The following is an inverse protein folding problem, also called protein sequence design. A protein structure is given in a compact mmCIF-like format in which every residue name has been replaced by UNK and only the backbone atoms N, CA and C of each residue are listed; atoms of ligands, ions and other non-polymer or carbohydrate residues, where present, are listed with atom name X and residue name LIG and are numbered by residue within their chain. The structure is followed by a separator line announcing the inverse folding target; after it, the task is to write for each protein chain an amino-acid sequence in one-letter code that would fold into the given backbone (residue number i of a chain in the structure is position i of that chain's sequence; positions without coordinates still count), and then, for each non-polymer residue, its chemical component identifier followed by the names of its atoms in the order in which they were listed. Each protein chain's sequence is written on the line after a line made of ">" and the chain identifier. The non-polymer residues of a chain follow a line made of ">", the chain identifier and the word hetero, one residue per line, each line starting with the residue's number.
data_IF_258609754841
#
_entry.id   IF_258609754841
#
_cell.length_a   1.000
_cell.length_b   1.000
_cell.length_c   1.000
_cell.angle_alpha   90.00
_cell.angle_beta   90.00
_cell.angle_gamma   90.00
#
_symmetry.space_group_name_H-M   'P 1'
#
loop_
_entity.id
_entity.type
_entity.pdbx_description
1 polymer ?
#
# COMPACT_ATOMS: atom_id res chain seq x y z
N UNK A 1 -9.23 16.49 18.96
CA UNK A 1 -9.13 15.72 17.20
C UNK A 1 -8.35 16.83 16.80
N UNK A 2 -8.04 16.03 15.24
CA UNK A 2 -7.49 17.57 14.50
C UNK A 2 -8.92 17.73 13.25
N UNK A 3 -9.07 18.88 12.80
CA UNK A 3 -9.66 19.00 11.94
C UNK A 3 -9.34 20.36 11.35
N UNK A 4 -9.56 19.98 9.83
CA UNK A 4 -8.98 20.95 8.95
C UNK A 4 -10.38 21.65 7.86
N UNK A 5 -10.05 23.17 7.52
CA UNK A 5 -11.07 23.53 6.84
C UNK A 5 -10.82 23.54 5.39
N UNK A 6 -11.27 23.10 4.70
CA UNK A 6 -11.34 23.13 3.02
C UNK A 6 -11.43 24.47 2.14
N UNK A 7 -10.22 25.13 1.79
CA UNK A 7 -10.35 25.83 1.10
C UNK A 7 -10.88 26.33 -0.26
N UNK A 8 -11.11 27.38 -0.43
CA UNK A 8 -11.81 27.85 -1.56
C UNK A 8 -11.43 27.55 -2.84
N UNK A 9 -10.08 26.26 -3.02
CA UNK A 9 -9.60 25.74 -4.03
C UNK A 9 -9.84 24.53 -3.49
N UNK A 10 -10.37 23.59 -2.68
CA UNK A 10 -10.90 22.44 -2.27
C UNK A 10 -9.87 21.85 -1.81
N UNK A 11 -8.53 22.58 -1.09
CA UNK A 11 -7.84 21.98 -0.50
C UNK A 11 -8.15 21.72 0.85
N UNK A 12 -7.42 21.25 1.00
CA UNK A 12 -7.51 20.87 2.84
C UNK A 12 -5.99 20.17 3.06
N UNK A 13 -5.71 20.81 4.40
CA UNK A 13 -4.33 21.14 4.99
C UNK A 13 -4.25 19.36 6.13
N UNK A 14 -3.37 18.29 5.80
CA UNK A 14 -3.33 17.87 6.75
C UNK A 14 -2.44 17.89 8.31
N UNK A 15 -3.16 18.04 9.12
CA UNK A 15 -2.32 18.54 10.63
C UNK A 15 -0.73 17.81 10.89
N UNK A 16 -0.07 18.68 11.56
CA UNK A 16 1.08 18.19 11.68
C UNK A 16 1.08 16.88 12.44
N UNK A 17 0.44 16.77 13.34
CA UNK A 17 0.78 15.55 14.30
C UNK A 17 0.37 13.75 13.45
N UNK A 18 -0.81 14.55 12.69
CA UNK A 18 -1.43 13.27 11.49
C UNK A 18 -0.37 13.31 10.21
N UNK A 19 0.03 14.15 9.75
CA UNK A 19 1.88 13.96 8.90
C UNK A 19 2.62 12.92 9.38
N UNK A 20 2.95 13.58 10.57
CA UNK A 20 3.67 12.78 11.74
C UNK A 20 3.88 11.39 11.81
N UNK A 21 2.50 10.79 11.75
CA UNK A 21 2.25 9.80 12.40
C UNK A 21 1.86 8.76 11.00
N UNK A 22 1.62 9.69 9.88
CA UNK A 22 1.34 8.64 8.50
C UNK A 22 2.92 8.81 7.60
N UNK A 23 3.71 9.43 8.25
CA UNK A 23 5.24 9.64 7.86
C UNK A 23 5.24 10.10 5.87
N UNK A 24 4.29 11.58 6.17
CA UNK A 24 4.26 11.73 5.50
C UNK A 24 5.09 13.07 5.27
N UNK A 25 5.87 13.56 3.79
CA UNK A 25 6.88 14.48 3.28
C UNK A 25 6.39 15.34 2.51
N UNK A 26 6.88 16.11 1.99
CA UNK A 26 6.83 17.18 0.69
C UNK A 26 6.94 16.16 -0.48
N UNK A 27 6.20 16.10 -0.97
CA UNK A 27 6.38 15.17 -2.31
C UNK A 27 5.75 14.10 -2.36
N UNK A 28 5.50 13.39 -0.88
CA UNK A 28 4.71 12.10 -1.01
C UNK A 28 3.43 12.24 -1.01
N UNK A 29 3.06 11.08 -1.77
CA UNK A 29 2.07 10.81 -2.61
C UNK A 29 0.84 10.39 -1.75
N UNK A 30 -0.37 10.26 -1.39
CA UNK A 30 -1.45 9.59 -0.73
C UNK A 30 -2.90 9.14 -1.97
N UNK A 31 -3.06 7.96 -1.20
CA UNK A 31 -4.64 7.72 -1.90
C UNK A 31 -5.78 7.93 -1.11
N UNK A 32 -6.61 8.42 -1.86
CA UNK A 32 -7.86 8.45 -1.53
C UNK A 32 -8.70 7.24 -1.34
N UNK A 33 -9.23 6.02 -0.26
CA UNK A 33 -10.37 5.51 -0.49
C UNK A 33 -11.30 5.28 -0.26
N UNK A 34 -12.39 5.07 -0.54
CA UNK A 34 -13.69 5.26 -0.08
C UNK A 34 -14.43 3.88 0.25
N UNK A 35 -14.41 3.91 1.40
CA UNK A 35 -15.07 2.25 1.60
C UNK A 35 -16.56 2.15 1.94
N UNK A 36 -17.47 0.83 1.35
CA UNK A 36 -18.80 0.56 1.68
C UNK A 36 -19.81 1.37 2.17
N UNK A 37 -19.23 1.82 3.57
CA UNK A 37 -19.94 2.92 4.71
C UNK A 37 -19.50 3.97 4.20
N UNK A 38 -19.30 4.88 3.43
CA UNK A 38 -18.79 5.97 3.02
C UNK A 38 -17.79 6.87 3.98
N UNK A 39 -16.84 5.94 4.74
CA UNK A 39 -16.08 6.56 5.44
C UNK A 39 -14.27 6.76 4.33
N UNK A 40 -13.94 7.81 4.09
CA UNK A 40 -12.62 8.18 3.43
C UNK A 40 -11.90 8.14 4.09
N UNK A 41 -11.14 7.01 3.62
CA UNK A 41 -9.72 6.50 4.54
C UNK A 41 -8.33 7.00 3.27
N UNK A 42 -7.39 7.81 4.04
CA UNK A 42 -6.25 8.38 3.48
C UNK A 42 -5.01 7.15 4.01
N UNK A 43 -4.59 6.75 2.46
CA UNK A 43 -3.53 6.16 2.48
C UNK A 43 -1.60 6.41 2.45
N UNK A 44 -1.09 6.80 2.75
CA UNK A 44 0.21 7.16 2.17
C UNK A 44 0.68 6.08 1.55
N UNK A 45 1.52 6.97 0.40
CA UNK A 45 2.02 5.45 -0.77
C UNK A 45 3.43 6.28 -0.58
N UNK A 46 3.69 6.35 0.64
CA UNK A 46 5.57 6.51 1.10
C UNK A 46 6.34 5.21 1.14
N UNK A 47 5.52 4.03 0.85
CA UNK A 47 6.68 2.78 1.01
C UNK A 47 7.29 2.79 -0.34
N UNK A 48 8.94 3.01 0.59
CA UNK A 48 9.88 2.76 -0.36
C UNK A 48 10.07 1.07 -1.28
N UNK A 49 10.10 1.17 -2.07
CA UNK A 49 10.11 0.16 -3.20
C UNK A 49 11.41 -1.56 -2.30
N UNK A 50 12.46 -0.44 -1.47
CA UNK A 50 13.29 -1.45 -0.82
C UNK A 50 13.09 -2.00 0.38
N UNK A 51 12.11 -1.26 0.74
CA UNK A 51 10.68 -2.49 1.83
C UNK A 51 10.33 -3.65 1.60
N UNK A 52 9.76 -3.69 0.20
CA UNK A 52 9.26 -4.44 -0.68
C UNK A 52 10.09 -5.79 -0.57
N UNK A 53 11.05 -5.45 -0.44
CA UNK A 53 12.06 -6.76 -0.86
C UNK A 53 11.83 -7.49 0.43
N UNK A 54 12.04 -8.73 0.25
CA UNK A 54 11.77 -10.08 1.16
C UNK A 54 10.41 -10.02 2.11
N UNK A 55 9.89 -9.13 1.60
CA UNK A 55 8.08 -9.44 2.63
C UNK A 55 7.41 -10.66 2.66
N UNK A 56 7.55 -11.63 1.46
CA UNK A 56 6.84 -12.66 1.15
C UNK A 56 7.96 -13.71 1.83
N UNK A 57 9.18 -13.68 2.14
CA UNK A 57 9.95 -14.31 2.78
C UNK A 57 9.92 -15.29 4.29
N UNK A 58 9.96 -16.27 4.30
CA UNK A 58 9.68 -16.92 5.61
C UNK A 58 11.38 -18.15 5.69
N UNK A 59 11.36 -18.25 7.13
CA UNK A 59 12.92 -18.72 7.51
C UNK A 59 12.63 -19.94 7.30
N UNK A 60 12.03 -20.93 7.23
CA UNK A 60 11.76 -22.14 6.62
C UNK A 60 11.65 -22.16 5.24
N UNK A 61 11.82 -21.38 4.57
CA UNK A 61 11.19 -21.39 2.95
C UNK A 61 12.02 -21.92 2.52
N UNK A 62 12.07 -22.81 1.51
CA UNK A 62 12.72 -23.62 0.18
C UNK A 62 12.90 -22.76 -1.06
N UNK A 63 14.51 -22.37 -0.82
CA UNK A 63 14.28 -22.05 -2.24
C UNK A 63 13.58 -22.78 -3.34
N UNK A 64 12.65 -22.15 -4.13
CA UNK A 64 12.32 -22.85 -5.16
C UNK A 64 13.38 -22.60 -6.39
N UNK A 65 13.25 -24.42 -6.98
CA UNK A 65 14.12 -24.87 -8.32
C UNK A 65 13.18 -23.98 -9.82
N UNK A 66 13.57 -24.12 -10.91
CA UNK A 66 13.16 -23.65 -12.19
C UNK A 66 12.07 -24.55 -12.61
N UNK A 67 11.95 -26.19 -11.88
CA UNK A 67 10.78 -27.03 -12.25
C UNK A 67 9.82 -26.65 -11.05
N UNK A 68 10.18 -26.03 -10.04
CA UNK A 68 9.02 -26.08 -8.90
C UNK A 68 8.19 -24.52 -9.73
N UNK A 69 8.91 -23.70 -10.61
CA UNK A 69 8.35 -22.71 -10.72
C UNK A 69 7.73 -22.69 -12.61
N UNK A 70 7.73 -23.92 -13.12
CA UNK A 70 7.33 -24.06 -14.42
C UNK A 70 6.11 -25.06 -13.62
N UNK A 71 6.14 -25.71 -12.70
CA UNK A 71 4.77 -26.87 -12.54
C UNK A 71 3.83 -25.96 -11.58
N UNK A 72 4.35 -24.96 -10.79
CA UNK A 72 3.23 -23.59 -10.49
C UNK A 72 2.39 -22.39 -12.04
N UNK A 73 3.47 -22.34 -12.99
CA UNK A 73 2.90 -21.46 -13.93
C UNK A 73 1.31 -22.53 -14.31
N UNK A 74 1.94 -23.73 -14.74
CA UNK A 74 0.76 -24.69 -15.49
C UNK A 74 -0.15 -24.84 -14.55
N UNK A 75 0.13 -25.43 -13.19
CA UNK A 75 -1.38 -25.32 -12.57
C UNK A 75 -2.03 -23.98 -12.47
N UNK A 76 -1.08 -22.69 -12.27
CA UNK A 76 -2.50 -21.56 -11.89
C UNK A 76 -2.80 -21.05 -13.48
N UNK A 77 -2.26 -21.52 -14.32
CA UNK A 77 -2.72 -21.63 -16.04
C UNK A 77 -4.19 -22.13 -16.16
N UNK A 78 -3.82 -23.25 -15.54
CA UNK A 78 -5.24 -24.64 -15.62
C UNK A 78 -6.19 -24.07 -14.74
N UNK A 79 -6.04 -23.52 -13.63
CA UNK A 79 -7.05 -23.48 -12.59
C UNK A 79 -8.00 -21.72 -13.27
N UNK A 80 -7.33 -21.13 -14.19
CA UNK A 80 -8.31 -20.05 -14.71
C UNK A 80 -9.96 -20.73 -16.00
N UNK A 81 -10.01 -22.07 -15.51
CA UNK A 81 -11.13 -22.53 -16.20
C UNK A 81 -12.48 -23.05 -15.25
#
# INVERSE_FOLDING_TARGET
>A
MASSTITSKGQVTIPKPIRDYLNLDTGSRIDFVIDEKGDVRVIPLNTAIESLSGILYRQEMKAATLEDMEEAIQEGASDWT
#
